data_IF_701826228788
#
_entry.id   IF_701826228788
#
_cell.length_a   1.000
_cell.length_b   1.000
_cell.length_c   1.000
_cell.angle_alpha   90.00
_cell.angle_beta   90.00
_cell.angle_gamma   90.00
#
_symmetry.space_group_name_H-M   'P 1'
#
loop_
_entity.id
_entity.type
_entity.pdbx_description
1 polymer ?
#
# COMPACT_ATOMS: atom_id res chain seq x y z
N UNK A 1 35.85 29.13 10.86
CA UNK A 1 34.61 28.42 11.39
C UNK A 1 34.24 28.06 9.20
N UNK A 2 34.59 26.72 9.38
CA UNK A 2 34.16 25.86 8.05
C UNK A 2 33.13 25.30 8.32
N UNK A 3 31.67 25.77 8.21
CA UNK A 3 30.89 25.17 7.70
C UNK A 3 31.21 23.79 6.62
N UNK A 4 31.00 22.49 7.34
CA UNK A 4 31.02 21.90 6.30
C UNK A 4 29.47 21.26 6.30
N UNK A 5 29.13 21.61 4.68
CA UNK A 5 27.87 20.76 4.15
C UNK A 5 27.71 19.30 4.11
N UNK A 6 27.62 18.66 5.08
CA UNK A 6 27.16 17.60 4.98
C UNK A 6 25.90 17.18 3.49
N UNK A 7 27.11 16.46 2.69
CA UNK A 7 26.04 16.20 1.89
C UNK A 7 25.10 15.21 2.01
N UNK A 8 23.72 15.18 2.00
CA UNK A 8 22.69 14.21 1.93
C UNK A 8 23.00 12.75 0.76
N UNK A 9 23.25 11.28 1.96
CA UNK A 9 23.29 10.24 1.20
C UNK A 9 22.78 10.08 0.44
N UNK A 10 22.77 10.04 -0.60
CA UNK A 10 21.60 9.60 -1.85
C UNK A 10 21.33 8.57 -1.79
N UNK A 11 21.24 7.46 -0.49
CA UNK A 11 20.48 6.70 -0.50
C UNK A 11 19.40 6.40 -0.65
N UNK A 12 18.70 5.66 -1.87
CA UNK A 12 17.24 5.75 -2.27
C UNK A 12 17.07 4.34 -1.03
N UNK A 13 16.01 4.51 -0.79
CA UNK A 13 15.53 3.38 0.27
C UNK A 13 15.10 2.19 -0.72
N UNK A 14 15.90 1.29 -0.08
CA UNK A 14 15.79 -0.31 -0.74
C UNK A 14 13.94 -0.44 -0.92
N UNK A 15 13.39 -0.99 -1.90
CA UNK A 15 11.97 -1.27 -1.57
C UNK A 15 11.74 -2.95 -2.08
N UNK A 16 11.10 -3.49 -1.04
CA UNK A 16 10.71 -4.75 -1.21
C UNK A 16 9.49 -4.50 -2.57
N UNK A 17 9.74 -5.23 -3.65
CA UNK A 17 8.49 -5.09 -4.95
C UNK A 17 7.73 -6.08 -4.21
N UNK A 18 8.23 -7.26 -4.06
CA UNK A 18 7.32 -8.70 -3.32
C UNK A 18 6.35 -8.47 -2.38
N UNK A 19 6.11 -7.02 -1.54
CA UNK A 19 5.50 -6.95 -0.91
C UNK A 19 4.43 -6.20 -1.18
N UNK A 20 2.73 -6.67 -0.78
CA UNK A 20 1.66 -5.98 -1.24
C UNK A 20 1.04 -5.62 -0.28
N UNK A 21 0.19 -4.56 -0.38
CA UNK A 21 -0.79 -4.19 1.03
C UNK A 21 -2.05 -3.74 0.69
N UNK A 22 -2.62 -4.22 1.58
CA UNK A 22 -4.23 -3.24 1.39
C UNK A 22 -4.85 -2.76 2.85
N UNK A 23 -4.92 -1.34 2.73
CA UNK A 23 -5.50 -0.19 3.55
C UNK A 23 -6.78 0.30 3.29
N UNK A 24 -7.48 0.97 4.08
CA UNK A 24 -8.25 1.90 4.44
C UNK A 24 -9.85 1.18 3.79
N UNK A 25 -9.87 0.46 4.36
CA UNK A 25 -10.75 -1.22 3.94
C UNK A 25 -12.58 -0.38 4.32
N UNK A 26 -13.15 0.21 3.64
CA UNK A 26 -14.76 -0.05 3.61
C UNK A 26 -15.30 -0.75 2.75
N UNK A 27 -16.34 -0.80 3.88
CA UNK A 27 -17.30 -2.13 3.36
C UNK A 27 -18.83 -0.79 2.94
N UNK A 28 -19.41 -0.68 1.75
CA UNK A 28 -20.45 0.26 1.69
C UNK A 28 -21.86 -1.01 1.88
N UNK A 29 -23.36 -0.26 1.76
CA UNK A 29 -24.75 -1.12 2.20
C UNK A 29 -24.64 -1.68 0.78
N UNK A 30 -24.38 -0.83 -0.19
CA UNK A 30 -24.00 -1.67 -1.67
C UNK A 30 -23.59 -2.44 -2.12
N UNK A 31 -23.19 -3.38 -1.59
CA UNK A 31 -21.99 -4.65 -1.82
C UNK A 31 -20.95 -4.55 -1.83
N UNK A 32 -20.25 -2.78 -2.51
CA UNK A 32 -18.42 -3.00 -2.78
C UNK A 32 -17.93 -2.61 -1.66
N UNK A 33 -16.77 -2.56 -1.87
CA UNK A 33 -15.57 -2.16 -0.71
C UNK A 33 -14.52 -1.72 -1.47
N UNK A 34 -14.20 -0.44 -0.98
CA UNK A 34 -13.31 0.46 -1.23
C UNK A 34 -12.08 0.23 -0.31
N UNK A 35 -10.84 0.55 -1.24
CA UNK A 35 -9.66 0.21 -0.66
C UNK A 35 -8.82 1.06 -1.05
N UNK A 36 -7.80 0.75 -0.54
CA UNK A 36 -6.28 1.15 -1.33
C UNK A 36 -5.36 0.19 -1.31
N UNK A 37 -4.17 0.05 -2.27
CA UNK A 37 -3.30 -1.34 -2.62
C UNK A 37 -2.38 -0.60 -2.99
N UNK A 38 -0.78 -1.05 -2.39
CA UNK A 38 0.38 -0.59 -2.17
C UNK A 38 1.22 -1.58 -2.63
N UNK A 39 1.74 -1.80 -3.70
CA UNK A 39 3.23 -2.74 -3.93
C UNK A 39 4.56 -1.59 -3.38
N UNK A 40 5.45 -2.63 -2.50
CA UNK A 40 6.88 -2.31 -2.20
C UNK A 40 6.05 -1.24 -1.08
N UNK A 41 6.11 0.07 -1.25
CA UNK A 41 5.80 0.93 -0.25
C UNK A 41 4.55 1.36 0.22
N UNK A 42 3.71 1.22 1.95
CA UNK A 42 2.21 1.47 1.84
C UNK A 42 1.94 2.87 1.76
N UNK A 43 2.55 3.86 1.09
CA UNK A 43 2.14 5.14 1.33
C UNK A 43 1.94 5.39 -0.39
N UNK A 44 2.45 4.81 -1.22
CA UNK A 44 2.30 4.47 -2.30
C UNK A 44 0.98 3.69 -2.86
N UNK A 45 -0.12 4.12 -2.87
CA UNK A 45 -1.39 3.06 -2.64
C UNK A 45 -1.73 3.79 -4.10
N UNK A 46 -3.23 2.86 -4.20
CA UNK A 46 -4.07 3.25 -5.25
C UNK A 46 -5.52 2.97 -4.81
N UNK A 47 -6.56 3.84 -4.88
CA UNK A 47 -8.02 3.70 -4.56
C UNK A 47 -8.63 2.51 -5.65
N UNK A 48 -9.28 2.17 -5.12
CA UNK A 48 -9.84 0.51 -5.73
C UNK A 48 -11.60 0.69 -5.46
N UNK A 49 -12.13 0.50 -5.95
CA UNK A 49 -13.68 -0.08 -5.34
C UNK A 49 -13.83 -1.56 -6.35
N UNK A 50 -14.51 -2.86 -5.53
CA UNK A 50 -14.38 -3.96 -5.72
C UNK A 50 -15.72 -4.10 -5.13
N UNK A 51 -16.84 -5.61 -5.57
CA UNK A 51 -17.39 -6.23 -5.20
C UNK A 51 -16.67 -7.41 -4.34
N UNK A 52 -17.71 -7.62 -2.75
CA UNK A 52 -16.90 -8.14 -1.82
C UNK A 52 -16.38 -9.12 -1.81
N UNK A 53 -17.01 -9.95 -3.10
CA UNK A 53 -16.46 -11.39 -3.73
C UNK A 53 -15.42 -11.33 -4.32
N UNK A 54 -15.42 -10.03 -4.92
CA UNK A 54 -13.61 -9.88 -5.59
C UNK A 54 -12.90 -9.27 -5.24
N UNK A 55 -13.01 -8.38 -3.87
CA UNK A 55 -11.85 -7.92 -3.12
C UNK A 55 -11.53 -9.21 -1.99
N UNK A 56 -12.23 -10.21 -1.82
CA UNK A 56 -11.31 -11.61 -1.16
C UNK A 56 -10.48 -12.06 -1.91
N UNK A 57 -10.99 -12.47 -3.48
CA UNK A 57 -10.49 -12.87 -4.24
C UNK A 57 -8.88 -12.86 -4.74
N UNK A 58 -9.25 -11.09 -4.52
CA UNK A 58 -8.20 -10.09 -5.09
C UNK A 58 -7.14 -10.16 -3.91
N UNK A 59 -7.48 -10.14 -2.43
CA UNK A 59 -6.71 -10.52 -1.83
C UNK A 59 -6.10 -11.85 -1.72
N UNK A 60 -6.80 -12.83 -1.86
CA UNK A 60 -5.59 -14.18 -1.80
C UNK A 60 -4.99 -14.23 -2.86
N UNK A 61 -5.05 -13.59 -3.97
CA UNK A 61 -4.64 -14.10 -5.50
C UNK A 61 -3.03 -12.79 -5.39
N UNK A 62 -3.38 -11.88 -4.23
CA UNK A 62 -1.93 -10.76 -4.43
C UNK A 62 -1.37 -11.14 -2.86
N UNK A 63 -1.68 -12.28 -2.00
CA UNK A 63 -1.15 -12.55 -0.90
C UNK A 63 -1.13 -11.28 0.07
N UNK A 64 -1.99 -10.21 -0.06
CA UNK A 64 -1.77 -8.96 0.74
C UNK A 64 -1.48 -8.57 2.22
N UNK A 65 -0.57 -8.10 2.39
CA UNK A 65 -0.75 -7.74 3.88
C UNK A 65 -1.73 -6.51 4.38
N UNK A 66 -2.49 -6.91 5.45
CA UNK A 66 -3.09 -6.20 5.77
C UNK A 66 -2.72 -4.82 6.78
N UNK A 67 -2.56 -3.52 6.74
CA UNK A 67 -2.48 -2.64 7.30
C UNK A 67 -3.81 -2.05 8.32
N UNK A 68 -3.31 -2.66 9.57
CA UNK A 68 -4.04 -2.01 10.22
C UNK A 68 -4.46 -0.27 11.24
N UNK A 69 -5.47 0.39 10.85
CA UNK A 69 -5.51 1.26 11.68
C UNK A 69 -6.28 1.20 12.76
#
# INVERSE_FOLDING_TARGET
MTIQLSQPSNEMPVVDLTRKYVSRIERRTDGLVSFEFAIGWPELSVDLLLPEPAFTAFCERHQVTRLGS
#
